data_IF_134599392687
#
_entry.id   IF_134599392687
#
_cell.length_a   1.000
_cell.length_b   1.000
_cell.length_c   1.000
_cell.angle_alpha   90.00
_cell.angle_beta   90.00
_cell.angle_gamma   90.00
#
_symmetry.space_group_name_H-M   'P 1'
#
loop_
_entity.id
_entity.type
_entity.pdbx_description
1 polymer ?
#
# COMPACT_ATOMS: atom_id res chain seq x y z
N UNK A 1 19.59 -2.50 39.29
CA UNK A 1 19.68 -3.47 39.74
C UNK A 1 20.10 -4.22 39.39
N UNK A 2 21.11 -5.44 39.80
CA UNK A 2 21.45 -6.69 39.12
C UNK A 2 20.83 -7.62 39.10
N UNK A 3 20.47 -7.53 37.28
CA UNK A 3 19.88 -9.55 37.17
C UNK A 3 20.34 -10.02 37.49
N UNK A 4 20.03 -11.33 38.02
CA UNK A 4 20.55 -12.22 37.99
C UNK A 4 19.62 -13.25 37.67
N UNK A 5 20.99 -14.81 37.19
CA UNK A 5 20.43 -15.56 36.64
C UNK A 5 19.56 -16.53 37.92
N UNK A 6 18.63 -17.19 36.80
CA UNK A 6 17.28 -18.14 37.82
C UNK A 6 18.35 -19.71 39.05
N UNK A 7 19.51 -19.50 38.42
CA UNK A 7 20.58 -20.94 39.03
C UNK A 7 21.15 -19.74 40.28
N UNK A 8 20.99 -19.07 40.05
CA UNK A 8 21.31 -18.36 41.36
C UNK A 8 20.70 -17.83 42.09
N UNK A 9 19.65 -17.00 41.55
CA UNK A 9 18.07 -16.44 42.60
C UNK A 9 17.50 -18.29 43.21
N UNK A 10 18.09 -19.35 42.97
CA UNK A 10 17.24 -20.59 42.78
C UNK A 10 18.47 -21.01 44.63
N UNK A 11 20.08 -20.99 44.28
CA UNK A 11 20.72 -21.18 45.13
C UNK A 11 20.72 -20.73 46.72
N UNK A 12 20.09 -19.04 46.44
CA UNK A 12 19.38 -18.41 47.97
C UNK A 12 18.69 -19.44 48.50
N UNK A 13 17.66 -19.89 48.48
CA UNK A 13 16.52 -20.73 48.84
C UNK A 13 16.32 -22.33 48.45
N UNK A 14 17.41 -22.47 48.66
CA UNK A 14 18.08 -24.20 49.29
C UNK A 14 17.32 -24.49 50.51
N UNK A 15 17.20 -25.64 50.62
CA UNK A 15 17.19 -26.47 52.69
C UNK A 15 17.92 -26.10 53.49
N UNK A 16 17.69 -25.23 54.62
CA UNK A 16 18.59 -24.86 55.45
C UNK A 16 19.01 -23.47 55.15
N UNK A 17 18.40 -22.76 53.98
CA UNK A 17 19.15 -21.50 53.49
C UNK A 17 17.98 -20.23 54.27
N UNK A 18 18.33 -19.22 55.40
CA UNK A 18 17.34 -18.03 55.77
C UNK A 18 18.16 -17.09 55.05
N UNK A 19 17.36 -16.84 53.76
CA UNK A 19 17.25 -15.64 52.83
C UNK A 19 16.77 -14.39 53.79
N UNK A 20 17.83 -13.46 52.94
CA UNK A 20 17.61 -11.64 53.60
C UNK A 20 16.27 -11.32 52.52
N UNK A 21 15.42 -9.94 53.54
CA UNK A 21 14.70 -8.83 53.14
C UNK A 21 15.16 -8.99 51.43
N UNK A 22 15.74 -8.52 51.09
CA UNK A 22 16.70 -7.86 50.04
C UNK A 22 16.85 -9.37 48.77
N UNK A 23 17.25 -10.21 49.52
CA UNK A 23 16.84 -11.33 48.56
C UNK A 23 15.42 -11.71 47.73
N UNK A 24 14.42 -11.76 49.05
CA UNK A 24 13.00 -11.89 48.61
C UNK A 24 12.78 -10.61 47.30
N UNK A 25 13.23 -9.53 47.69
CA UNK A 25 13.01 -8.17 46.82
C UNK A 25 14.06 -8.59 45.27
N UNK A 26 14.73 -9.15 44.96
CA UNK A 26 15.82 -9.60 43.47
C UNK A 26 14.89 -10.61 43.26
N UNK A 27 14.35 -11.79 44.52
CA UNK A 27 13.36 -12.47 43.28
C UNK A 27 11.85 -12.10 43.06
N UNK A 28 11.36 -10.76 43.43
CA UNK A 28 9.89 -10.50 42.95
C UNK A 28 9.97 -9.83 42.01
N UNK A 29 11.21 -8.44 41.81
CA UNK A 29 11.83 -8.04 40.79
C UNK A 29 12.01 -8.72 39.62
N UNK A 30 12.80 -10.23 39.94
CA UNK A 30 13.23 -10.99 38.51
C UNK A 30 11.74 -11.64 37.98
N UNK A 31 10.63 -11.63 38.62
CA UNK A 31 9.30 -11.92 37.90
C UNK A 31 8.52 -10.88 36.87
N UNK A 32 7.94 -11.28 35.94
CA UNK A 32 7.06 -10.82 35.29
C UNK A 32 5.82 -10.06 35.97
N UNK A 33 5.30 -8.96 36.16
CA UNK A 33 4.09 -8.15 36.79
C UNK A 33 3.36 -7.59 35.66
N UNK A 34 2.00 -8.49 35.74
CA UNK A 34 1.37 -8.00 34.90
C UNK A 34 0.64 -6.54 34.38
N UNK A 35 0.98 -5.90 35.68
CA UNK A 35 0.43 -4.51 35.81
C UNK A 35 1.79 -3.58 35.45
N UNK A 36 2.59 -3.64 36.09
CA UNK A 36 3.66 -2.74 35.88
C UNK A 36 4.32 -2.98 34.16
N UNK A 37 4.69 -4.39 34.04
CA UNK A 37 5.53 -4.16 32.88
C UNK A 37 4.82 -4.50 31.62
N UNK A 38 3.37 -3.85 31.33
CA UNK A 38 2.62 -4.18 30.04
C UNK A 38 2.46 -5.10 29.52
N UNK A 39 2.75 -6.03 30.17
CA UNK A 39 2.71 -7.17 29.30
C UNK A 39 0.74 -8.43 30.47
N UNK A 40 0.11 -8.23 29.51
CA UNK A 40 -0.97 -10.04 30.07
C UNK A 40 -1.26 -10.91 28.93
N UNK A 41 -1.87 -11.80 29.13
CA UNK A 41 -2.65 -12.46 28.17
C UNK A 41 -4.09 -12.96 28.72
N UNK A 42 -5.15 -12.41 27.65
CA UNK A 42 -6.24 -12.85 27.89
C UNK A 42 -7.04 -13.73 27.13
N UNK A 43 -8.43 -14.12 27.23
CA UNK A 43 -8.93 -15.08 25.94
C UNK A 43 -9.79 -14.35 25.13
N UNK A 44 -9.94 -13.41 25.39
CA UNK A 44 -11.14 -12.31 24.94
C UNK A 44 -9.47 -11.39 23.74
N UNK A 45 -8.05 -11.21 24.06
CA UNK A 45 -7.39 -10.20 23.36
C UNK A 45 -6.38 -10.25 22.79
N UNK A 46 -5.72 -12.21 23.52
CA UNK A 46 -4.97 -12.87 23.35
C UNK A 46 -3.54 -12.04 23.97
N UNK A 47 -2.88 -11.94 23.38
CA UNK A 47 -0.98 -11.38 23.83
C UNK A 47 -1.65 -9.60 24.12
N UNK A 48 -1.85 -8.71 25.58
CA UNK A 48 -1.21 -7.61 25.04
C UNK A 48 -0.36 -7.33 25.79
N UNK A 49 -0.12 -5.50 24.84
CA UNK A 49 1.22 -5.18 24.93
C UNK A 49 1.21 -4.05 25.16
N UNK A 50 1.72 -2.89 25.79
CA UNK A 50 1.67 -1.69 26.25
C UNK A 50 2.92 -1.42 26.34
N UNK A 51 3.41 -0.19 26.08
CA UNK A 51 4.43 0.77 25.98
C UNK A 51 4.43 1.22 27.34
N UNK A 52 5.75 1.01 28.40
CA UNK A 52 5.78 1.15 29.88
C UNK A 52 6.52 2.63 29.74
N UNK A 53 5.93 3.32 30.83
CA UNK A 53 6.45 4.75 31.09
C UNK A 53 6.56 5.23 29.69
N UNK A 54 7.36 6.41 29.72
CA UNK A 54 7.46 6.84 28.35
C UNK A 54 7.46 7.12 26.99
N UNK A 55 8.17 5.35 27.07
CA UNK A 55 8.59 4.94 25.64
C UNK A 55 7.33 4.62 24.99
N UNK A 56 7.56 4.82 23.61
CA UNK A 56 6.71 4.52 22.41
C UNK A 56 6.38 3.01 22.09
N UNK A 57 8.30 2.57 22.26
CA UNK A 57 8.45 1.02 21.71
C UNK A 57 7.70 -0.37 22.81
N UNK A 58 6.79 -0.58 22.13
CA UNK A 58 6.05 -1.84 22.27
C UNK A 58 6.82 -3.12 22.68
N UNK A 59 7.28 -3.42 21.23
CA UNK A 59 8.40 -4.76 21.29
C UNK A 59 9.41 -4.40 20.44
N UNK A 60 10.70 -4.86 21.22
CA UNK A 60 12.15 -4.97 20.77
C UNK A 60 12.62 -6.47 20.42
N UNK A 61 12.95 -6.70 19.22
CA UNK A 61 13.48 -7.92 18.90
C UNK A 61 14.73 -8.05 18.92
N UNK A 62 15.55 -8.66 19.35
CA UNK A 62 17.04 -8.82 19.12
C UNK A 62 17.18 -9.77 18.38
N UNK A 63 18.80 -10.47 17.59
CA UNK A 63 19.08 -11.72 17.41
C UNK A 63 19.57 -12.73 18.25
N UNK A 64 20.15 -12.58 19.42
CA UNK A 64 20.08 -13.11 20.40
C UNK A 64 20.56 -12.60 21.97
N UNK A 65 21.10 -13.49 23.19
CA UNK A 65 20.75 -13.12 24.36
C UNK A 65 21.80 -11.72 24.75
N UNK A 66 22.88 -11.63 24.20
CA UNK A 66 24.42 -11.28 23.84
C UNK A 66 24.26 -9.57 22.82
N UNK A 67 23.26 -9.76 21.85
CA UNK A 67 23.48 -8.66 21.54
C UNK A 67 22.77 -7.10 21.84
N UNK A 68 23.28 -6.32 21.90
CA UNK A 68 23.64 -4.77 22.72
C UNK A 68 22.41 -4.18 22.09
N UNK A 69 21.88 -4.00 21.08
CA UNK A 69 20.83 -3.33 20.38
C UNK A 69 19.93 -4.10 19.88
N UNK A 70 18.70 -4.42 19.64
CA UNK A 70 17.39 -4.70 19.21
C UNK A 70 17.99 -5.05 17.25
N UNK A 71 17.28 -5.35 16.45
CA UNK A 71 17.35 -5.53 15.32
C UNK A 71 16.01 -4.88 14.91
N UNK A 72 14.89 -4.93 15.53
CA UNK A 72 13.95 -4.44 14.95
C UNK A 72 12.96 -4.12 16.19
N UNK A 73 12.18 -2.20 16.17
CA UNK A 73 11.35 -2.20 17.00
C UNK A 73 10.63 -1.84 16.52
N UNK A 74 9.25 -2.79 17.54
CA UNK A 74 7.68 -2.03 17.16
C UNK A 74 7.45 -0.70 18.01
N UNK A 75 7.06 0.28 17.37
CA UNK A 75 6.80 1.23 18.51
C UNK A 75 5.36 1.96 18.10
N UNK A 76 4.93 2.89 18.59
CA UNK A 76 3.80 3.94 18.55
C UNK A 76 4.61 5.22 17.59
N UNK A 77 3.63 5.84 16.80
CA UNK A 77 4.06 6.48 16.38
C UNK A 77 4.06 7.93 16.97
N UNK A 78 3.90 9.21 16.64
CA UNK A 78 3.57 10.74 16.81
C UNK A 78 2.57 11.07 16.54
N UNK A 79 1.95 10.42 15.58
CA UNK A 79 0.74 10.33 15.35
C UNK A 79 -0.37 9.31 15.96
N UNK A 80 -1.41 9.87 16.86
CA UNK A 80 -2.03 9.34 17.38
C UNK A 80 -2.56 7.88 16.62
N UNK A 81 -2.62 6.63 17.01
CA UNK A 81 -3.12 5.94 16.48
C UNK A 81 -1.85 5.14 14.83
N UNK A 82 -1.02 5.69 15.28
CA UNK A 82 0.24 4.72 13.87
C UNK A 82 0.98 4.16 14.95
N UNK A 83 1.54 3.07 14.06
CA UNK A 83 2.13 1.88 14.55
C UNK A 83 3.74 1.79 13.57
N UNK A 84 4.97 2.21 14.14
CA UNK A 84 5.99 2.22 13.17
C UNK A 84 6.81 0.64 13.61
N UNK A 85 7.05 0.26 12.65
CA UNK A 85 8.14 -1.40 12.45
C UNK A 85 9.59 -0.73 11.98
N UNK A 86 10.21 -0.23 13.02
CA UNK A 86 12.06 0.22 12.61
C UNK A 86 12.90 -0.30 12.81
N UNK A 87 13.87 -0.63 11.76
CA UNK A 87 15.22 -1.25 12.33
C UNK A 87 15.86 -0.53 13.70
N UNK A 88 15.77 -1.48 14.54
CA UNK A 88 16.64 -1.33 15.60
C UNK A 88 18.62 -1.02 15.13
N UNK A 89 18.79 0.44 14.97
CA UNK A 89 20.08 0.23 14.82
C UNK A 89 21.06 1.15 15.88
N UNK A 90 21.66 -0.22 16.69
CA UNK A 90 22.64 0.25 17.50
C UNK A 90 23.45 1.50 16.69
N UNK A 91 23.72 2.22 16.52
CA UNK A 91 24.36 3.42 16.96
C UNK A 91 25.36 3.70 15.73
N UNK A 92 24.59 2.60 14.53
CA UNK A 92 25.26 2.69 13.01
C UNK A 92 23.64 3.00 12.58
N UNK A 93 23.08 3.88 12.44
CA UNK A 93 21.93 4.34 10.98
C UNK A 93 22.74 4.21 9.48
N UNK A 94 21.97 3.76 8.87
CA UNK A 94 22.46 3.71 7.25
C UNK A 94 22.41 5.00 7.05
N UNK A 95 23.97 5.48 7.17
CA UNK A 95 24.49 6.25 6.38
C UNK A 95 24.85 5.70 4.83
N UNK A 96 23.54 5.52 4.01
CA UNK A 96 23.76 5.11 3.13
C UNK A 96 23.29 6.85 1.92
N UNK A 97 23.54 8.01 2.82
CA UNK A 97 24.01 9.35 2.63
C UNK A 97 24.74 9.95 3.73
N UNK A 98 25.57 9.53 3.85
CA UNK A 98 26.88 10.21 4.93
C UNK A 98 27.21 11.24 4.29
N UNK A 99 26.74 12.31 3.59
CA UNK A 99 27.23 13.78 3.60
C UNK A 99 26.65 14.93 4.62
N UNK A 100 26.43 14.40 6.39
CA UNK A 100 26.01 14.59 7.07
C UNK A 100 27.73 15.20 7.85
N UNK A 101 27.40 16.24 7.88
CA UNK A 101 29.43 16.64 8.48
C UNK A 101 28.85 16.37 10.36
N UNK A 102 30.19 15.67 10.84
CA UNK A 102 30.32 15.24 12.27
C UNK A 102 30.55 17.05 13.14
N UNK A 103 28.90 16.82 13.33
CA UNK A 103 28.57 18.23 14.44
C UNK A 103 29.03 17.88 15.87
N UNK A 104 30.11 18.84 16.50
CA UNK A 104 30.68 18.27 17.68
C UNK A 104 29.68 18.21 18.93
N UNK A 105 29.74 17.80 19.69
CA UNK A 105 28.38 17.79 20.59
C UNK A 105 28.18 19.01 21.78
N UNK A 106 28.77 20.00 21.46
CA UNK A 106 28.02 21.25 22.45
C UNK A 106 27.81 22.46 21.76
N UNK A 107 27.09 22.01 20.61
CA UNK A 107 25.86 23.04 20.33
C UNK A 107 24.76 22.79 20.44
N UNK A 108 24.06 23.20 21.21
CA UNK A 108 22.28 23.19 21.49
C UNK A 108 21.21 22.27 21.09
N UNK A 109 21.57 21.26 20.74
CA UNK A 109 21.30 19.93 20.63
C UNK A 109 20.11 19.98 19.65
N UNK A 110 20.07 20.14 18.59
CA UNK A 110 18.88 19.89 17.41
C UNK A 110 19.08 18.37 17.43
N UNK A 111 18.04 17.88 17.95
CA UNK A 111 17.47 16.64 18.02
C UNK A 111 17.30 16.04 16.95
N UNK A 112 18.49 14.69 16.88
CA UNK A 112 18.28 14.13 15.54
C UNK A 112 17.73 13.94 14.46
N UNK A 113 17.55 13.96 13.71
CA UNK A 113 16.25 13.96 12.49
C UNK A 113 15.87 12.01 12.83
N UNK A 114 14.39 11.94 13.56
CA UNK A 114 14.10 10.82 13.30
C UNK A 114 14.18 10.07 12.73
N UNK A 115 15.03 8.82 13.24
CA UNK A 115 15.17 7.95 11.85
C UNK A 115 14.28 7.44 11.14
N UNK A 116 14.24 7.15 9.72
CA UNK A 116 12.95 7.09 8.66
C UNK A 116 12.07 5.77 9.02
N UNK A 117 11.36 6.10 9.31
CA UNK A 117 10.49 4.22 9.64
C UNK A 117 10.49 3.97 8.34
N UNK A 118 11.32 2.56 8.89
CA UNK A 118 11.24 1.17 7.63
C UNK A 118 9.34 1.10 7.36
N UNK A 119 8.48 1.21 7.95
CA UNK A 119 7.44 0.53 7.60
C UNK A 119 6.39 1.37 9.13
N UNK A 120 5.19 2.00 8.25
CA UNK A 120 4.27 2.63 9.25
C UNK A 120 2.80 2.14 8.82
N UNK A 121 2.40 2.04 9.61
CA UNK A 121 0.59 1.62 9.46
C UNK A 121 -0.15 2.33 10.90
N UNK A 122 -1.16 2.73 10.12
CA UNK A 122 -2.35 3.87 10.43
C UNK A 122 -3.37 2.50 10.87
N UNK A 123 -4.58 3.47 11.94
CA UNK A 123 -5.34 2.79 12.28
C UNK A 123 -6.42 2.32 11.28
N UNK A 124 -6.53 3.56 10.23
CA UNK A 124 -7.28 3.39 9.04
C UNK A 124 -7.34 2.32 7.94
N UNK A 125 -5.77 1.76 8.26
CA UNK A 125 -5.05 0.36 7.17
C UNK A 125 -4.31 0.84 6.39
N UNK A 126 -3.99 2.36 6.41
CA UNK A 126 -2.89 3.11 5.54
C UNK A 126 -1.33 2.58 5.73
N UNK A 127 -0.63 1.79 4.63
CA UNK A 127 0.73 1.70 4.64
C UNK A 127 1.21 2.38 3.88
N UNK A 128 2.36 2.96 4.99
CA UNK A 128 4.14 3.75 4.36
C UNK A 128 5.28 3.14 4.64
N UNK A 129 6.27 3.03 3.78
CA UNK A 129 7.17 2.06 3.33
C UNK A 129 8.04 3.55 3.51
N UNK A 130 8.67 3.52 4.39
CA UNK A 130 9.57 5.18 4.34
C UNK A 130 8.78 6.53 4.20
N UNK A 131 7.45 6.52 5.33
CA UNK A 131 6.45 7.07 4.75
C UNK A 131 5.62 7.45 6.38
N UNK A 132 6.20 8.15 7.49
CA UNK A 132 5.36 7.94 9.23
C UNK A 132 3.76 8.34 9.14
N UNK A 133 3.75 9.11 7.46
CA UNK A 133 1.94 9.74 7.74
C UNK A 133 1.76 9.34 6.23
N UNK A 134 1.21 8.58 6.02
CA UNK A 134 0.59 7.59 4.08
C UNK A 134 -0.44 8.49 4.55
N UNK A 135 -0.38 8.76 2.84
CA UNK A 135 -1.46 9.39 2.65
C UNK A 135 -2.38 8.85 1.86
N UNK A 136 -2.08 7.77 0.76
CA UNK A 136 -2.45 6.62 0.56
C UNK A 136 -2.65 5.36 1.41
N UNK A 137 -3.43 4.52 0.42
CA UNK A 137 -3.51 3.12 0.95
C UNK A 137 -2.11 2.17 1.21
N UNK A 138 -1.42 3.07 0.47
CA UNK A 138 0.05 2.53 -0.03
C UNK A 138 0.72 3.61 -0.21
N UNK A 139 1.59 4.21 0.82
CA UNK A 139 3.19 5.42 0.36
C UNK A 139 4.65 4.54 0.22
N UNK A 140 5.19 4.59 -0.80
CA UNK A 140 6.09 4.11 -1.03
C UNK A 140 7.09 5.64 -0.90
N UNK A 141 7.76 5.98 0.35
CA UNK A 141 8.63 7.12 -0.08
C UNK A 141 10.16 6.39 -0.30
N UNK A 142 10.77 6.21 -1.95
CA UNK A 142 11.68 6.16 -2.53
C UNK A 142 11.45 4.55 -3.92
N UNK A 143 12.30 3.93 -4.03
CA UNK A 143 11.98 3.39 -5.12
C UNK A 143 10.93 1.71 -5.10
N UNK A 144 9.76 1.65 -6.22
CA UNK A 144 9.21 0.34 -6.15
C UNK A 144 10.05 -0.40 -7.17
N UNK A 145 10.14 -0.95 -6.80
CA UNK A 145 10.50 -2.26 -7.79
C UNK A 145 9.60 -3.60 -7.68
N UNK A 146 9.21 -3.79 -9.54
CA UNK A 146 7.88 -4.88 -9.52
C UNK A 146 7.98 -5.70 -10.39
N UNK A 147 7.76 -7.12 -10.08
CA UNK A 147 8.04 -8.20 -11.45
C UNK A 147 6.70 -7.86 -12.21
N UNK A 148 5.44 -7.61 -11.90
CA UNK A 148 4.64 -7.43 -12.69
C UNK A 148 3.83 -6.35 -11.57
N UNK A 149 2.73 -5.80 -12.38
CA UNK A 149 1.30 -4.98 -12.35
C UNK A 149 0.18 -5.43 -12.62
N UNK A 150 -1.23 -5.65 -12.35
CA UNK A 150 -1.73 -6.04 -12.88
C UNK A 150 -3.66 -5.43 -12.12
N UNK A 151 -4.15 -4.83 -12.77
CA UNK A 151 -5.32 -3.70 -12.74
C UNK A 151 -6.70 -4.36 -12.06
N UNK A 152 -7.76 -3.59 -12.06
CA UNK A 152 -8.46 -4.47 -11.58
C UNK A 152 -9.87 -4.31 -12.65
N UNK A 153 -10.52 -5.41 -12.92
CA UNK A 153 -11.67 -5.23 -13.89
C UNK A 153 -13.05 -4.30 -13.27
N UNK A 154 -14.04 -3.68 -13.91
CA UNK A 154 -14.85 -3.14 -13.48
C UNK A 154 -15.88 -4.02 -12.55
N UNK A 155 -16.30 -4.38 -11.04
CA UNK A 155 -16.79 -4.99 -10.73
C UNK A 155 -18.24 -5.83 -11.44
N UNK A 156 -18.72 -6.99 -11.67
CA UNK A 156 -19.73 -7.13 -12.78
C UNK A 156 -19.64 -6.91 -13.90
N UNK A 157 -17.95 -6.60 -14.50
CA UNK A 157 -17.86 -7.05 -15.84
C UNK A 157 -16.69 -7.06 -16.19
N UNK A 158 -16.23 -8.58 -15.44
CA UNK A 158 -14.92 -9.18 -15.36
C UNK A 158 -14.30 -9.31 -16.46
N UNK A 159 -14.98 -9.54 -17.57
CA UNK A 159 -14.64 -9.65 -19.28
C UNK A 159 -15.96 -9.36 -20.12
N UNK A 160 -15.64 -9.32 -21.21
CA UNK A 160 -16.27 -9.28 -22.05
C UNK A 160 -16.87 -10.01 -23.53
N UNK A 161 -17.61 -10.17 -24.07
CA UNK A 161 -17.10 -11.50 -24.95
C UNK A 161 -16.43 -10.55 -26.13
N UNK A 162 -15.51 -11.40 -26.52
CA UNK A 162 -14.70 -11.25 -28.25
C UNK A 162 -15.50 -11.60 -29.54
N UNK A 163 -16.41 -10.68 -29.66
CA UNK A 163 -17.61 -11.11 -30.62
C UNK A 163 -17.69 -10.14 -31.72
N UNK A 164 -16.45 -9.24 -31.49
CA UNK A 164 -16.77 -8.31 -32.95
C UNK A 164 -18.22 -6.49 -32.52
N UNK A 165 -18.79 -7.35 -31.29
CA UNK A 165 -19.56 -5.96 -30.74
C UNK A 165 -18.85 -5.08 -29.76
N UNK A 166 -19.46 -4.29 -29.42
CA UNK A 166 -19.22 -3.12 -28.58
C UNK A 166 -19.51 -3.48 -27.29
N UNK A 167 -19.25 -3.59 -26.17
CA UNK A 167 -19.15 -3.83 -24.66
C UNK A 167 -18.46 -2.71 -23.58
N UNK A 168 -19.53 -2.85 -22.60
CA UNK A 168 -19.36 -1.33 -22.07
C UNK A 168 -17.95 -2.12 -20.54
N UNK A 169 -17.17 -1.77 -20.63
CA UNK A 169 -15.93 -2.09 -19.72
C UNK A 169 -15.81 -1.13 -18.15
N UNK A 170 -16.70 -0.18 -18.26
CA UNK A 170 -16.86 0.58 -16.95
C UNK A 170 -18.37 0.61 -16.75
N UNK A 171 -18.83 1.11 -15.55
CA UNK A 171 -20.17 1.47 -15.02
C UNK A 171 -20.37 2.88 -15.46
N UNK A 172 -21.53 3.22 -15.39
CA UNK A 172 -21.70 5.55 -15.84
C UNK A 172 -20.84 5.96 -15.24
N UNK A 173 -19.72 6.57 -15.38
CA UNK A 173 -19.21 7.93 -14.66
C UNK A 173 -19.03 9.24 -15.31
N UNK A 174 -18.41 9.97 -14.41
CA UNK A 174 -18.95 11.51 -14.60
C UNK A 174 -17.71 11.89 -14.34
N UNK A 175 -17.12 13.57 -14.57
CA UNK A 175 -15.86 14.06 -14.36
C UNK A 175 -14.90 13.96 -15.51
N UNK A 176 -13.73 13.85 -14.52
CA UNK A 176 -12.20 13.55 -15.44
C UNK A 176 -12.36 12.83 -14.98
N UNK A 177 -11.48 11.79 -15.63
CA UNK A 177 -11.42 10.05 -15.85
C UNK A 177 -9.91 9.87 -16.53
N UNK A 178 -9.41 8.95 -15.84
CA UNK A 178 -7.76 8.56 -16.36
C UNK A 178 -7.76 6.92 -16.38
N UNK A 179 -7.63 6.26 -17.36
CA UNK A 179 -7.47 4.64 -16.88
C UNK A 179 -6.22 4.33 -17.65
N UNK A 180 -5.05 3.35 -17.39
CA UNK A 180 -4.69 2.25 -18.46
C UNK A 180 -5.52 1.32 -18.17
N UNK A 181 -5.39 0.87 -19.41
CA UNK A 181 -6.06 -0.50 -19.43
C UNK A 181 -4.97 -1.71 -20.43
N UNK A 182 -5.26 -2.45 -19.91
CA UNK A 182 -4.14 -3.85 -20.53
C UNK A 182 -5.04 -5.00 -20.69
N UNK A 183 -5.45 -5.09 -22.30
CA UNK A 183 -6.28 -6.21 -22.47
C UNK A 183 -6.11 -7.29 -23.56
N UNK A 184 -6.86 -8.54 -23.80
CA UNK A 184 -5.99 -9.65 -24.23
C UNK A 184 -7.18 -10.35 -25.03
N UNK A 185 -7.54 -10.88 -26.04
CA UNK A 185 -8.37 -12.03 -26.44
C UNK A 185 -7.15 -12.82 -27.54
N UNK A 186 -7.82 -14.53 -27.05
CA UNK A 186 -7.09 -15.47 -27.87
C UNK A 186 -8.15 -16.28 -28.62
N UNK A 187 -7.60 -16.45 -29.75
CA UNK A 187 -8.91 -17.74 -30.55
C UNK A 187 -8.46 -18.68 -29.90
N UNK A 188 -9.30 -19.71 -30.71
CA UNK A 188 -9.05 -21.27 -30.95
C UNK A 188 -7.27 -21.73 -30.87
N UNK A 189 -7.08 -22.52 -29.83
CA UNK A 189 -5.79 -22.91 -29.22
C UNK A 189 -5.56 -23.43 -30.49
N UNK A 190 -3.83 -23.25 -31.28
CA UNK A 190 -3.17 -23.77 -32.24
C UNK A 190 -3.95 -22.93 -33.56
N UNK A 191 -4.78 -22.08 -33.69
CA UNK A 191 -4.76 -21.23 -35.02
C UNK A 191 -4.81 -19.91 -34.95
N UNK A 192 -3.54 -19.59 -33.78
CA UNK A 192 -2.34 -18.22 -34.34
C UNK A 192 -3.13 -16.92 -34.34
N UNK A 193 -4.73 -17.06 -33.50
CA UNK A 193 -5.07 -15.88 -33.59
C UNK A 193 -5.31 -14.97 -31.75
N UNK A 194 -4.22 -13.99 -31.62
CA UNK A 194 -4.24 -13.41 -30.45
C UNK A 194 -4.21 -11.68 -30.66
N UNK A 195 -4.74 -10.97 -30.04
CA UNK A 195 -4.50 -9.37 -29.79
C UNK A 195 -4.53 -9.22 -28.48
N UNK A 196 -3.66 -7.96 -28.45
CA UNK A 196 -3.04 -7.58 -26.97
C UNK A 196 -3.26 -5.83 -27.39
N UNK A 197 -3.73 -5.19 -26.50
CA UNK A 197 -4.16 -3.66 -26.53
C UNK A 197 -3.47 -3.48 -25.23
N UNK A 198 -2.56 -2.11 -24.99
CA UNK A 198 -2.19 -1.44 -24.05
C UNK A 198 -2.42 0.05 -24.30
N UNK A 199 -3.39 0.66 -23.55
CA UNK A 199 -4.27 1.78 -23.58
C UNK A 199 -4.48 2.80 -22.46
N UNK A 200 -3.54 4.21 -22.70
CA UNK A 200 -4.51 5.12 -22.02
C UNK A 200 -5.66 5.82 -22.24
N UNK A 201 -6.44 5.41 -21.59
CA UNK A 201 -7.69 6.24 -21.51
C UNK A 201 -8.08 7.01 -20.57
N UNK A 202 -8.12 8.47 -21.10
CA UNK A 202 -8.48 9.74 -20.70
C UNK A 202 -10.02 10.32 -20.85
N UNK A 203 -10.79 10.83 -20.48
CA UNK A 203 -11.82 11.94 -20.92
C UNK A 203 -12.12 12.95 -19.88
N UNK A 204 -12.25 14.09 -19.84
CA UNK A 204 -12.39 15.35 -18.89
C UNK A 204 -13.78 15.87 -19.34
N UNK A 205 -14.79 15.25 -19.13
CA UNK A 205 -16.21 15.36 -19.58
C UNK A 205 -16.62 15.02 -20.84
N UNK A 206 -17.73 14.73 -21.00
CA UNK A 206 -18.17 14.12 -22.41
C UNK A 206 -19.10 15.39 -22.95
N UNK A 207 -18.24 15.72 -23.81
CA UNK A 207 -18.86 16.89 -24.74
C UNK A 207 -20.13 15.98 -25.60
N UNK A 208 -21.26 16.47 -25.74
CA UNK A 208 -22.04 16.00 -26.89
C UNK A 208 -22.36 16.23 -27.98
N UNK A 209 -21.01 17.84 -28.62
CA UNK A 209 -21.71 18.06 -30.16
C UNK A 209 -21.09 17.20 -30.81
N UNK A 210 -21.18 16.96 -31.83
CA UNK A 210 -20.63 15.27 -32.77
C UNK A 210 -19.75 16.34 -34.34
N UNK A 211 -20.16 17.54 -33.92
CA UNK A 211 -19.58 18.24 -35.18
C UNK A 211 -17.79 18.75 -34.57
N UNK A 212 -18.01 19.23 -33.19
CA UNK A 212 -16.92 19.43 -32.39
C UNK A 212 -15.82 18.38 -32.10
N UNK A 213 -16.68 17.22 -31.54
CA UNK A 213 -15.79 16.24 -31.47
C UNK A 213 -15.50 15.39 -32.78
N UNK A 214 -16.00 15.62 -33.98
CA UNK A 214 -15.27 14.74 -34.96
C UNK A 214 -14.12 15.86 -35.41
N UNK A 215 -14.04 16.95 -35.67
CA UNK A 215 -13.36 18.45 -36.30
C UNK A 215 -11.65 18.31 -35.15
N UNK A 216 -12.44 18.38 -33.56
CA UNK A 216 -11.25 18.27 -32.48
C UNK A 216 -10.39 16.88 -31.89
N UNK A 217 -11.14 15.65 -32.39
CA UNK A 217 -10.89 14.65 -31.84
C UNK A 217 -10.31 14.14 -30.28
N UNK A 218 -11.34 15.29 -29.69
CA UNK A 218 -11.26 15.53 -28.11
C UNK A 218 -10.81 13.90 -27.05
N UNK A 219 -11.44 13.57 -27.55
CA UNK A 219 -12.01 11.77 -27.00
C UNK A 219 -10.59 10.84 -27.62
N UNK A 220 -9.35 11.31 -28.18
CA UNK A 220 -8.49 9.92 -28.58
C UNK A 220 -7.78 9.58 -27.60
N UNK A 221 -8.29 8.13 -27.75
CA UNK A 221 -7.44 7.10 -26.76
C UNK A 221 -6.40 6.70 -27.27
N UNK A 222 -4.89 7.12 -26.86
CA UNK A 222 -3.90 6.21 -26.57
C UNK A 222 -3.34 5.11 -26.58
N UNK A 223 -3.46 4.07 -28.06
CA UNK A 223 -3.57 2.70 -27.38
C UNK A 223 -1.98 2.14 -28.35
N UNK A 224 -1.29 1.29 -28.00
CA UNK A 224 -0.60 -0.06 -28.54
C UNK A 224 -1.09 -1.43 -28.61
N UNK A 225 -0.95 -1.70 -29.74
CA UNK A 225 -1.92 -3.02 -29.96
C UNK A 225 -0.64 -4.35 -30.70
N UNK A 226 -0.44 -4.89 -30.01
CA UNK A 226 0.36 -6.37 -30.64
C UNK A 226 -0.47 -7.24 -30.97
N UNK A 227 -0.69 -7.82 -32.23
CA UNK A 227 -1.42 -8.80 -32.86
C UNK A 227 -0.32 -10.31 -34.13
N UNK A 228 -1.54 -11.23 -33.44
CA UNK A 228 -1.19 -12.15 -34.57
C UNK A 228 -2.35 -12.74 -35.36
N UNK A 229 -2.42 -13.19 -36.60
CA UNK A 229 -3.50 -13.34 -37.50
C UNK A 229 -3.82 -12.45 -38.26
N UNK A 230 -4.81 -11.53 -38.12
CA UNK A 230 -5.20 -10.42 -39.18
C UNK A 230 -5.08 -9.06 -38.42
N UNK A 231 -5.42 -8.30 -38.87
CA UNK A 231 -5.43 -6.87 -38.84
C UNK A 231 -6.89 -6.28 -38.40
N UNK A 232 -7.63 -7.17 -38.73
CA UNK A 232 -9.11 -7.44 -37.76
C UNK A 232 -8.93 -8.09 -36.57
N UNK A 233 -8.23 -8.27 -35.70
CA UNK A 233 -7.82 -9.14 -34.92
C UNK A 233 -7.52 -7.79 -33.50
N UNK A 234 -7.31 -6.73 -33.99
CA UNK A 234 -6.96 -5.33 -33.06
C UNK A 234 -8.19 -5.35 -32.10
N UNK A 235 -8.01 -5.33 -31.10
CA UNK A 235 -9.25 -4.57 -29.91
C UNK A 235 -9.14 -2.99 -29.88
N UNK A 236 -10.30 -2.65 -29.60
CA UNK A 236 -10.23 -0.79 -29.92
C UNK A 236 -11.15 -0.81 -28.45
N UNK A 237 -10.67 0.64 -27.99
CA UNK A 237 -11.64 1.18 -27.23
C UNK A 237 -12.18 2.50 -27.67
N UNK A 238 -13.70 2.82 -27.05
CA UNK A 238 -14.04 4.06 -27.22
C UNK A 238 -14.52 4.44 -26.06
N UNK A 239 -14.75 5.94 -26.06
CA UNK A 239 -15.79 6.54 -24.85
C UNK A 239 -17.22 7.29 -25.53
N UNK A 240 -18.40 6.32 -25.04
CA UNK A 240 -19.54 6.29 -25.51
C UNK A 240 -20.24 7.40 -24.14
N UNK A 241 -21.39 8.31 -25.00
CA UNK A 241 -22.20 9.03 -23.82
C UNK A 241 -23.27 8.31 -22.96
N UNK A 242 -23.33 8.73 -21.94
CA UNK A 242 -24.55 7.77 -21.00
C UNK A 242 -25.88 8.33 -21.46
N UNK A 243 -27.24 8.27 -20.92
CA UNK A 243 -28.05 9.14 -21.08
C UNK A 243 -28.01 10.29 -20.04
N UNK A 244 -27.45 9.72 -18.90
CA UNK A 244 -27.56 11.25 -17.82
C UNK A 244 -26.41 12.13 -18.59
N UNK A 245 -26.35 13.50 -18.04
CA UNK A 245 -25.96 14.44 -18.21
C UNK A 245 -24.25 14.45 -18.15
N UNK A 246 -23.84 14.85 -18.43
CA UNK A 246 -21.61 14.70 -18.55
C UNK A 246 -21.47 13.30 -17.86
N UNK A 247 -22.40 12.56 -18.57
CA UNK A 247 -21.98 11.14 -17.57
C UNK A 247 -21.64 10.28 -18.96
N UNK A 248 -20.70 9.10 -19.02
CA UNK A 248 -20.00 8.60 -19.93
C UNK A 248 -19.45 7.36 -19.64
N UNK A 249 -19.49 6.01 -20.32
CA UNK A 249 -18.78 4.78 -20.39
C UNK A 249 -17.99 4.75 -21.31
N UNK A 250 -16.73 3.62 -20.65
CA UNK A 250 -15.82 3.13 -21.67
C UNK A 250 -16.18 2.07 -22.12
N UNK A 251 -15.85 1.97 -23.71
CA UNK A 251 -16.30 0.08 -24.01
C UNK A 251 -15.05 0.05 -24.76
N UNK A 252 -15.46 -0.94 -25.15
CA UNK A 252 -14.13 -2.09 -25.81
C UNK A 252 -14.89 -3.40 -26.91
N UNK A 253 -14.14 -3.61 -27.90
CA UNK A 253 -14.60 -4.88 -28.63
C UNK A 253 -13.66 -5.33 -29.49
N UNK A 254 -13.15 -6.53 -29.57
CA UNK A 254 -12.56 -6.79 -30.89
C UNK A 254 -13.01 -6.89 -32.34
N UNK A 255 -12.42 -6.12 -33.50
CA UNK A 255 -12.83 -5.80 -34.85
C UNK A 255 -13.62 -6.96 -35.30
N UNK A 256 -12.94 -8.40 -34.95
CA UNK A 256 -12.98 -9.84 -35.81
C UNK A 256 -13.60 -10.31 -34.62
N UNK A 257 -14.97 -11.62 -34.95
CA UNK A 257 -15.28 -12.23 -34.04
C UNK A 257 -14.30 -13.27 -33.95
N UNK A 258 -13.82 -13.49 -32.57
CA UNK A 258 -13.08 -14.72 -32.22
C UNK A 258 -13.10 -16.19 -31.68
N UNK A 259 -14.37 -16.32 -32.19
CA UNK A 259 -15.17 -17.80 -32.05
C UNK A 259 -16.13 -17.75 -31.15
N UNK A 260 -16.80 -18.96 -31.17
CA UNK A 260 -17.81 -19.32 -29.64
C UNK A 260 -17.24 -19.48 -28.29
N UNK A 261 -17.54 -18.62 -27.12
CA UNK A 261 -17.26 -18.55 -25.67
C UNK A 261 -15.79 -18.00 -25.88
N UNK A 262 -15.00 -17.17 -26.64
CA UNK A 262 -13.99 -16.37 -26.88
C UNK A 262 -14.43 -14.78 -26.00
N UNK A 263 -13.91 -14.36 -25.33
CA UNK A 263 -13.29 -13.02 -24.44
C UNK A 263 -12.43 -12.27 -24.37
N UNK A 264 -12.64 -11.11 -24.28
CA UNK A 264 -11.70 -10.27 -24.19
C UNK A 264 -11.03 -10.52 -22.40
N UNK A 265 -10.32 -10.68 -21.76
CA UNK A 265 -9.71 -10.46 -20.89
C UNK A 265 -8.90 -9.11 -21.07
N UNK A 266 -9.36 -8.37 -19.61
CA UNK A 266 -9.20 -6.69 -19.45
C UNK A 266 -8.31 -6.67 -17.63
N UNK A 267 -7.53 -5.61 -17.50
CA UNK A 267 -7.71 -5.44 -16.30
C UNK A 267 -7.28 -3.79 -16.63
N UNK A 268 -7.97 -2.81 -15.36
CA UNK A 268 -8.12 -1.08 -15.77
C UNK A 268 -7.40 -0.78 -14.44
N UNK A 269 -6.48 0.01 -14.55
CA UNK A 269 -5.61 1.01 -13.42
C UNK A 269 -6.28 2.34 -13.58
N UNK A 270 -6.74 2.98 -12.82
CA UNK A 270 -7.07 4.04 -12.12
C UNK A 270 -5.88 4.49 -12.39
N UNK A 271 -5.66 6.09 -13.06
CA UNK A 271 -4.89 6.70 -12.75
C UNK A 271 -4.89 8.18 -12.34
N UNK A 272 -6.01 8.77 -12.80
CA UNK A 272 -6.41 10.34 -11.60
C UNK A 272 -7.90 9.75 -10.93
N UNK A 273 -7.42 10.86 -9.68
CA UNK A 273 -8.59 10.33 -7.98
C UNK A 273 -9.62 11.91 -7.59
N UNK A 274 -9.33 12.82 -8.76
CA UNK A 274 -9.95 13.92 -8.50
C UNK A 274 -11.07 14.55 -9.48
N UNK A 275 -12.00 13.63 -9.59
CA UNK A 275 -13.50 13.69 -10.72
C UNK A 275 -13.42 15.00 -11.08
N UNK A 276 -13.82 16.27 -10.13
CA UNK A 276 -14.39 17.20 -9.80
C UNK A 276 -12.72 18.27 -10.33
N UNK A 277 -12.02 17.68 -10.16
CA UNK A 277 -10.83 18.93 -10.30
C UNK A 277 -11.04 19.79 -8.84
N UNK A 278 -11.82 19.20 -8.08
CA UNK A 278 -11.75 20.35 -6.59
C UNK A 278 -10.22 20.28 -5.95
N UNK A 279 -9.36 19.69 -6.26
CA UNK A 279 -7.69 20.24 -5.49
C UNK A 279 -7.00 21.64 -6.42
N UNK A 280 -7.95 21.64 -8.14
CA UNK A 280 -7.24 22.73 -8.85
C UNK A 280 -8.46 23.59 -8.04
N UNK A 281 -9.16 23.48 -7.27
CA UNK A 281 -10.05 24.88 -6.76
C UNK A 281 -10.12 25.21 -5.27
N UNK A 282 -8.34 24.99 -4.48
CA UNK A 282 -8.06 24.93 -3.38
C UNK A 282 -9.38 23.66 -2.34
N UNK A 283 -10.41 23.05 -2.87
CA UNK A 283 -10.87 21.97 -1.71
C UNK A 283 -10.30 20.74 -1.33
N UNK A 284 -10.48 20.10 -0.35
CA UNK A 284 -9.53 18.62 -0.74
C UNK A 284 -9.46 18.28 -1.68
N UNK A 285 -8.26 18.13 -2.08
CA UNK A 285 -7.94 17.24 -3.21
C UNK A 285 -8.02 15.84 -3.23
N UNK A 286 -8.96 15.63 -2.38
CA UNK A 286 -9.14 13.64 -2.01
C UNK A 286 -10.70 13.39 -2.22
N UNK A 287 -11.42 12.82 -2.96
CA UNK A 287 -12.57 11.91 -2.65
C UNK A 287 -12.39 11.37 -1.48
N UNK A 288 -13.44 11.59 -0.59
CA UNK A 288 -13.55 10.52 0.76
C UNK A 288 -13.54 9.42 0.66
N UNK A 289 -13.60 8.61 -0.46
CA UNK A 289 -13.80 7.19 0.05
C UNK A 289 -13.10 6.42 -0.68
N UNK A 290 -11.56 6.97 -1.25
CA UNK A 290 -10.01 6.44 -1.45
C UNK A 290 -9.40 6.15 -0.22
N UNK A 291 -9.89 6.64 0.88
CA UNK A 291 -8.89 6.17 2.24
C UNK A 291 -9.11 5.01 2.70
#
# INVERSE_FOLDING_TARGET
>A
MTKQDRTTLKSFFRDGALPSAERYGDLIDSTVNQIEDGFSKTPADGLRLSSVGESRAVMSLYQGLSTPYPSWVLEHGEAAGSLHFRQGLGLAGNDLDSDAPDTDPEDGGKKPAPAPSGLALSRDGRLGVHSDAPEWRLDVGGVARMQGRIGQPTEGLEQVPADGSWHDVTRSMTGCQAFEVMAGAGGEVNYGRYSMVHAIAMNAYHPRNPILNWLFGRRRIRSQTAMYGSYADRIRLRWVAASERHHFKLQMRTNANFGEGKTIRYYMTRLWFDPAMSGSRGGPGREGGLL
#
